data_IF_869197603275
#
_entry.id   IF_869197603275
#
_cell.length_a   1.000
_cell.length_b   1.000
_cell.length_c   1.000
_cell.angle_alpha   90.00
_cell.angle_beta   90.00
_cell.angle_gamma   90.00
#
_symmetry.space_group_name_H-M   'P 1'
#
loop_
_entity.id
_entity.type
_entity.pdbx_description
1 polymer ?
#
# COMPACT_ATOMS: atom_id res chain seq x y z
N UNK A 1 -6.68 -46.49 -20.96
CA UNK A 1 -5.18 -47.10 -21.74
C UNK A 1 -4.60 -48.06 -21.53
N UNK A 2 -5.25 -48.92 -21.12
CA UNK A 2 -4.60 -50.37 -20.54
C UNK A 2 -4.13 -51.57 -21.25
N UNK A 3 -4.93 -51.69 -22.55
CA UNK A 3 -4.64 -52.74 -23.71
C UNK A 3 -3.19 -52.81 -24.18
N UNK A 4 -2.81 -51.39 -23.86
CA UNK A 4 -1.19 -51.35 -24.87
C UNK A 4 0.21 -51.58 -23.82
N UNK A 5 -0.37 -51.75 -22.66
CA UNK A 5 0.95 -52.08 -21.89
C UNK A 5 1.37 -53.50 -21.66
N UNK A 6 0.29 -54.38 -21.65
CA UNK A 6 -0.08 -55.85 -21.14
C UNK A 6 1.04 -56.62 -22.26
N UNK A 7 0.98 -56.03 -23.24
CA UNK A 7 1.44 -56.79 -24.56
C UNK A 7 2.90 -56.70 -24.62
N UNK A 8 3.63 -55.40 -24.47
CA UNK A 8 4.59 -54.83 -24.67
C UNK A 8 5.47 -54.97 -23.50
N UNK A 9 5.10 -55.43 -22.45
CA UNK A 9 6.12 -55.62 -21.43
C UNK A 9 6.52 -57.30 -21.20
N UNK A 10 6.20 -58.15 -22.38
CA UNK A 10 7.20 -59.46 -22.50
C UNK A 10 8.44 -58.83 -23.81
N UNK A 11 7.85 -58.50 -25.03
CA UNK A 11 8.22 -58.33 -25.86
C UNK A 11 9.83 -57.38 -25.30
N UNK A 12 9.39 -56.31 -24.81
CA UNK A 12 10.51 -55.25 -24.21
C UNK A 12 11.61 -55.69 -23.11
N UNK A 13 10.99 -57.01 -22.72
CA UNK A 13 12.28 -57.58 -21.33
C UNK A 13 12.90 -58.65 -22.09
N UNK A 14 12.23 -58.99 -23.73
CA UNK A 14 13.25 -59.98 -24.69
C UNK A 14 14.34 -58.91 -25.38
N UNK A 15 13.57 -58.08 -26.07
CA UNK A 15 14.47 -56.92 -26.71
C UNK A 15 15.84 -56.84 -25.49
N UNK A 16 15.17 -56.50 -24.38
CA UNK A 16 16.55 -56.12 -23.41
C UNK A 16 17.06 -57.59 -23.19
N UNK A 17 16.98 -58.49 -23.32
CA UNK A 17 17.45 -59.85 -23.05
C UNK A 17 18.27 -59.86 -24.47
N UNK A 18 18.22 -59.70 -25.61
CA UNK A 18 18.69 -59.83 -26.87
C UNK A 18 19.73 -58.85 -27.01
N UNK A 19 19.89 -57.87 -26.27
CA UNK A 19 20.84 -56.53 -26.63
C UNK A 19 21.66 -56.48 -25.23
N UNK A 20 21.63 -57.19 -23.96
CA UNK A 20 22.72 -57.97 -22.80
C UNK A 20 22.09 -57.30 -21.77
N UNK A 21 20.68 -56.24 -21.89
CA UNK A 21 20.33 -55.57 -20.51
C UNK A 21 20.15 -56.25 -20.05
N UNK A 22 20.08 -55.94 -18.16
CA UNK A 22 19.48 -56.44 -16.86
C UNK A 22 18.60 -55.88 -16.61
N UNK A 23 17.61 -56.59 -16.82
CA UNK A 23 16.07 -56.26 -16.91
C UNK A 23 15.86 -55.63 -15.19
N UNK A 24 16.43 -55.27 -14.38
CA UNK A 24 16.64 -54.57 -13.46
C UNK A 24 17.92 -53.30 -13.22
N UNK A 25 17.75 -52.29 -13.72
CA UNK A 25 19.06 -51.61 -14.07
C UNK A 25 19.08 -50.88 -12.70
N UNK A 26 20.04 -51.31 -11.90
CA UNK A 26 19.91 -50.64 -11.05
C UNK A 26 20.57 -48.76 -10.88
N UNK A 27 19.68 -48.41 -10.88
CA UNK A 27 19.48 -47.17 -11.18
C UNK A 27 20.65 -45.73 -10.57
N UNK A 28 20.70 -46.18 -9.18
CA UNK A 28 22.04 -45.80 -8.38
C UNK A 28 23.12 -45.86 -8.94
N UNK A 29 23.27 -46.81 -9.64
CA UNK A 29 24.85 -47.30 -10.34
C UNK A 29 25.00 -46.06 -11.62
N UNK A 30 24.26 -45.46 -12.09
CA UNK A 30 24.25 -44.53 -13.13
C UNK A 30 24.74 -43.35 -13.43
N UNK A 31 24.22 -43.03 -11.81
CA UNK A 31 25.05 -41.33 -11.92
C UNK A 31 25.96 -41.43 -11.13
N UNK A 32 26.53 -42.46 -10.95
CA UNK A 32 28.38 -42.45 -9.88
C UNK A 32 29.33 -42.75 -11.09
N UNK A 33 29.28 -43.02 -12.27
CA UNK A 33 29.72 -43.72 -13.31
C UNK A 33 29.85 -42.51 -14.67
N UNK A 34 29.41 -41.07 -14.45
CA UNK A 34 29.71 -40.45 -15.19
C UNK A 34 31.10 -39.84 -14.64
N UNK A 35 32.36 -39.70 -15.23
CA UNK A 35 33.84 -39.53 -14.88
C UNK A 35 33.66 -37.79 -14.99
N UNK A 36 33.00 -37.17 -15.67
CA UNK A 36 32.56 -35.53 -15.13
C UNK A 36 31.55 -35.16 -14.31
N UNK A 37 31.22 -36.20 -12.96
CA UNK A 37 30.21 -35.56 -12.73
C UNK A 37 31.21 -35.26 -11.08
N UNK A 38 31.00 -33.80 -10.72
CA UNK A 38 31.71 -33.59 -9.64
C UNK A 38 30.35 -32.88 -8.76
N UNK A 39 30.28 -33.65 -7.60
CA UNK A 39 29.01 -33.56 -6.81
C UNK A 39 29.05 -32.10 -6.13
N UNK A 40 30.12 -31.35 -5.81
CA UNK A 40 30.67 -30.01 -5.27
C UNK A 40 30.29 -29.02 -6.41
N UNK A 41 30.08 -28.99 -7.71
CA UNK A 41 29.49 -28.21 -8.79
C UNK A 41 27.91 -28.22 -8.81
N UNK A 42 27.72 -29.39 -8.91
CA UNK A 42 25.74 -30.00 -8.82
C UNK A 42 25.71 -29.37 -7.17
N UNK A 43 26.00 -29.54 -6.34
CA UNK A 43 25.49 -28.77 -4.91
C UNK A 43 25.76 -26.85 -4.96
N UNK A 44 26.75 -26.96 -5.62
CA UNK A 44 26.88 -25.31 -5.81
C UNK A 44 25.97 -24.57 -6.95
N UNK A 45 25.11 -25.27 -7.89
CA UNK A 45 24.03 -24.80 -8.42
C UNK A 45 23.12 -25.05 -8.16
N UNK A 46 22.71 -25.93 -6.79
CA UNK A 46 21.40 -26.05 -6.44
C UNK A 46 21.07 -24.95 -5.51
N UNK A 47 22.83 -24.35 -4.59
CA UNK A 47 22.25 -23.43 -3.99
C UNK A 47 22.02 -21.79 -4.23
N UNK A 48 22.66 -21.73 -5.67
CA UNK A 48 22.26 -20.44 -6.44
C UNK A 48 21.06 -20.54 -6.85
N UNK A 49 20.57 -22.00 -7.42
CA UNK A 49 18.68 -22.12 -7.40
C UNK A 49 17.60 -21.32 -6.50
N UNK A 50 18.11 -22.14 -5.40
CA UNK A 50 17.47 -21.70 -4.38
C UNK A 50 17.83 -20.36 -3.72
N UNK A 51 18.74 -19.98 -3.96
CA UNK A 51 19.27 -18.27 -3.76
C UNK A 51 18.47 -17.36 -4.13
N UNK A 52 18.64 -17.51 -5.92
CA UNK A 52 17.95 -17.10 -6.87
C UNK A 52 16.22 -17.04 -6.60
N UNK A 53 15.82 -17.84 -6.06
CA UNK A 53 14.31 -18.23 -5.72
C UNK A 53 14.13 -17.55 -4.73
N UNK A 54 14.86 -17.44 -3.69
CA UNK A 54 14.62 -16.49 -2.35
C UNK A 54 14.65 -14.98 -2.98
N UNK A 55 15.77 -14.64 -3.61
CA UNK A 55 15.60 -13.11 -4.25
C UNK A 55 14.72 -13.16 -4.87
N UNK A 56 13.92 -13.70 -5.67
CA UNK A 56 12.97 -13.42 -6.58
C UNK A 56 11.70 -13.26 -5.67
N UNK A 57 11.24 -13.76 -4.30
CA UNK A 57 10.26 -14.10 -3.70
C UNK A 57 10.10 -12.79 -2.65
N UNK A 58 11.63 -12.39 -2.46
CA UNK A 58 11.63 -10.64 -1.60
C UNK A 58 11.46 -9.62 -2.55
N UNK A 59 11.76 -9.85 -3.76
CA UNK A 59 11.41 -8.63 -4.53
C UNK A 59 10.18 -8.67 -5.03
N UNK A 60 9.09 -9.40 -5.27
CA UNK A 60 7.97 -9.68 -5.36
C UNK A 60 6.78 -8.99 -4.30
N UNK A 61 7.51 -9.61 -3.04
CA UNK A 61 6.99 -9.34 -1.68
C UNK A 61 7.11 -7.92 -1.42
N UNK A 62 8.59 -7.24 -1.93
CA UNK A 62 8.84 -5.82 -1.41
C UNK A 62 8.01 -5.22 -2.75
N UNK A 63 8.05 -5.46 -3.74
CA UNK A 63 7.01 -4.61 -4.39
C UNK A 63 5.85 -4.35 -4.37
N UNK A 64 5.10 -5.92 -3.92
CA UNK A 64 3.55 -5.81 -3.42
C UNK A 64 3.35 -5.19 -2.05
N UNK A 65 3.93 -4.95 -1.33
CA UNK A 65 3.99 -4.14 0.17
C UNK A 65 4.35 -2.99 -0.27
N UNK A 66 5.32 -2.36 -0.91
CA UNK A 66 5.53 -0.52 -2.13
C UNK A 66 3.48 -0.40 -2.64
N UNK A 67 3.20 -1.05 -3.62
CA UNK A 67 1.83 -0.90 -4.52
C UNK A 67 0.75 -0.55 -3.25
N UNK A 68 0.43 -1.62 -2.29
CA UNK A 68 0.24 -1.48 -1.00
C UNK A 68 0.23 -0.20 -0.16
N UNK A 69 1.03 -0.19 0.49
CA UNK A 69 1.79 1.17 1.07
C UNK A 69 1.06 2.57 -0.03
N UNK A 70 1.76 2.91 -1.26
CA UNK A 70 1.19 3.86 -2.26
C UNK A 70 -0.34 4.01 -1.97
N UNK A 71 -1.38 3.21 -2.21
CA UNK A 71 -2.19 2.65 -2.42
C UNK A 71 -3.39 3.55 -1.07
N UNK A 72 -2.82 3.39 -0.01
CA UNK A 72 -3.18 3.48 1.54
C UNK A 72 -2.57 5.22 1.92
N UNK A 73 -1.65 5.36 1.33
CA UNK A 73 -0.96 7.05 1.18
C UNK A 73 -2.03 7.60 0.19
N UNK A 74 -2.82 7.20 -0.72
CA UNK A 74 -3.50 7.96 -1.38
C UNK A 74 -4.98 8.04 -0.78
N UNK A 75 -5.32 7.04 -0.48
CA UNK A 75 -6.62 6.82 0.43
C UNK A 75 -6.19 8.20 1.78
N UNK A 76 -5.49 7.97 2.28
CA UNK A 76 -5.41 8.60 3.63
C UNK A 76 -5.50 10.15 3.52
N UNK A 77 -4.92 10.29 1.97
CA UNK A 77 -5.13 12.10 1.54
C UNK A 77 -6.28 12.41 1.17
N UNK A 78 -6.75 11.45 0.31
CA UNK A 78 -8.38 11.70 -0.19
C UNK A 78 -8.98 11.55 1.20
N UNK A 79 -9.15 10.75 2.02
CA UNK A 79 -9.90 10.97 3.18
C UNK A 79 -9.79 12.94 4.17
N UNK A 80 -8.42 13.04 4.21
CA UNK A 80 -8.28 13.95 4.96
C UNK A 80 -8.41 15.51 3.71
N UNK A 81 -8.45 15.31 2.65
CA UNK A 81 -9.04 16.17 1.84
C UNK A 81 -10.41 16.41 1.84
N UNK A 82 -11.34 15.31 2.30
CA UNK A 82 -12.63 15.58 1.88
C UNK A 82 -13.33 15.77 3.42
N UNK A 83 -12.48 15.73 4.46
CA UNK A 83 -12.39 16.55 5.97
C UNK A 83 -12.20 17.89 5.68
N UNK A 84 -10.87 18.44 5.42
CA UNK A 84 -11.50 19.69 4.95
C UNK A 84 -11.98 20.24 4.69
N UNK A 85 -12.43 20.40 3.20
CA UNK A 85 -13.48 19.93 1.92
C UNK A 85 -14.60 20.10 3.06
N UNK A 86 -15.48 19.25 3.78
CA UNK A 86 -16.06 19.42 4.70
C UNK A 86 -16.30 20.39 5.90
N UNK A 87 -15.21 20.65 6.52
CA UNK A 87 -14.94 21.92 7.18
C UNK A 87 -14.98 23.08 6.32
N UNK A 88 -14.71 23.33 5.29
CA UNK A 88 -14.53 24.26 4.79
C UNK A 88 -16.17 24.78 4.44
N UNK A 89 -16.80 24.00 3.82
CA UNK A 89 -18.35 23.81 3.41
C UNK A 89 -19.23 24.65 4.94
N UNK A 90 -18.66 23.47 5.85
CA UNK A 90 -19.63 23.93 6.96
C UNK A 90 -19.18 25.62 7.31
N UNK A 91 -17.78 25.96 7.34
CA UNK A 91 -17.48 27.22 7.57
C UNK A 91 -18.49 28.03 6.75
N UNK A 92 -18.39 28.37 5.79
CA UNK A 92 -18.73 28.67 4.36
C UNK A 92 -20.12 28.85 4.87
N UNK A 93 -20.52 28.09 5.22
CA UNK A 93 -22.65 27.98 5.58
C UNK A 93 -22.75 28.80 6.66
N UNK A 94 -21.95 28.40 7.52
CA UNK A 94 -21.82 29.84 9.09
C UNK A 94 -21.55 30.77 8.49
N UNK A 95 -20.21 31.22 7.70
CA UNK A 95 -19.80 32.55 7.05
C UNK A 95 -21.56 33.25 6.42
N UNK A 96 -22.46 32.37 5.32
CA UNK A 96 -23.08 32.85 4.74
C UNK A 96 -24.49 33.35 5.60
N UNK A 97 -24.95 32.38 6.71
CA UNK A 97 -25.69 32.61 8.06
C UNK A 97 -25.37 33.81 8.81
N UNK A 98 -24.06 33.52 8.92
CA UNK A 98 -23.72 35.29 10.01
C UNK A 98 -24.54 36.56 8.63
N UNK A 99 -23.77 36.46 7.46
CA UNK A 99 -24.10 37.55 6.44
C UNK A 99 -25.53 37.53 6.14
N UNK A 100 -26.03 36.23 5.95
CA UNK A 100 -27.46 36.67 6.08
C UNK A 100 -28.46 37.14 7.04
N UNK A 101 -27.57 36.79 8.62
CA UNK A 101 -28.40 37.75 9.27
C UNK A 101 -27.79 39.00 10.05
N UNK A 102 -27.03 39.48 9.16
CA UNK A 102 -26.66 40.90 9.42
C UNK A 102 -27.55 41.69 8.44
N UNK A 103 -28.05 41.38 7.21
CA UNK A 103 -29.41 41.62 6.80
C UNK A 103 -30.46 41.50 7.33
N UNK A 104 -30.68 41.60 8.28
CA UNK A 104 -32.24 41.04 9.47
C UNK A 104 -31.84 41.77 10.54
N UNK A 105 -31.93 42.68 10.65
CA UNK A 105 -31.30 43.39 12.37
C UNK A 105 -29.99 43.57 12.75
N UNK A 106 -29.23 44.07 12.20
CA UNK A 106 -27.64 44.19 13.07
C UNK A 106 -28.18 45.59 13.94
N UNK A 107 -27.51 45.98 14.90
CA UNK A 107 -27.96 46.77 16.49
C UNK A 107 -27.98 47.84 16.21
N UNK A 108 -28.99 48.50 15.86
CA UNK A 108 -28.85 50.41 16.06
C UNK A 108 -28.34 50.62 17.59
N UNK A 109 -28.31 50.23 18.87
CA UNK A 109 -28.41 50.13 20.19
C UNK A 109 -27.12 50.95 20.03
N UNK A 110 -25.72 50.56 19.92
CA UNK A 110 -24.31 50.99 20.10
C UNK A 110 -24.43 52.84 19.69
N UNK A 111 -24.71 52.97 18.67
CA UNK A 111 -24.67 54.15 18.28
C UNK A 111 -25.37 54.99 19.55
N UNK A 112 -26.64 54.74 20.05
CA UNK A 112 -26.88 55.38 21.58
C UNK A 112 -26.56 55.71 22.43
N UNK A 113 -25.84 54.56 22.80
CA UNK A 113 -24.77 54.12 23.85
C UNK A 113 -23.66 55.04 24.04
N UNK A 114 -23.40 55.23 22.93
CA UNK A 114 -22.08 56.34 22.84
C UNK A 114 -22.39 57.57 22.53
N UNK A 115 -23.37 57.70 22.37
CA UNK A 115 -24.30 59.57 22.27
C UNK A 115 -24.21 59.98 23.76
N UNK A 116 -25.08 59.18 24.45
CA UNK A 116 -25.22 59.36 26.13
C UNK A 116 -24.29 59.11 27.12
N UNK A 117 -22.89 58.81 26.52
CA UNK A 117 -21.63 59.28 27.27
C UNK A 117 -21.05 60.04 27.51
N UNK A 118 -20.92 60.50 25.96
CA UNK A 118 -20.32 61.54 25.84
C UNK A 118 -20.86 63.28 25.65
N UNK A 119 -21.88 63.40 26.66
CA UNK A 119 -22.51 65.39 26.59
C UNK A 119 -22.17 64.55 28.07
N UNK A 120 -21.66 64.26 28.61
CA UNK A 120 -21.32 64.58 30.72
C UNK A 120 -20.15 65.67 30.51
N UNK A 121 -19.38 65.79 30.11
CA UNK A 121 -18.07 66.42 30.47
C UNK A 121 -18.32 67.93 29.46
N UNK A 122 -19.35 68.75 29.56
CA UNK A 122 -19.23 70.27 30.23
C UNK A 122 -19.14 70.82 31.40
N UNK A 123 -18.24 70.34 32.19
CA UNK A 123 -17.99 71.11 33.31
C UNK A 123 -17.15 72.49 32.75
N UNK A 124 -17.96 73.50 33.11
CA UNK A 124 -16.85 74.78 32.64
C UNK A 124 -16.34 74.52 34.30
N UNK A 125 -14.51 75.13 34.38
CA UNK A 125 -14.29 75.19 35.18
C UNK A 125 -13.86 76.73 34.86
N UNK A 126 -14.16 77.75 35.95
CA UNK A 126 -14.20 79.11 36.11
C UNK A 126 -11.93 78.98 36.19
N UNK A 127 -11.55 80.12 35.34
CA UNK A 127 -10.52 80.99 35.21
C UNK A 127 -10.46 81.39 36.77
N UNK A 128 -9.49 81.28 37.24
CA UNK A 128 -8.32 82.37 38.71
C UNK A 128 -8.36 83.73 37.85
N UNK A 129 -8.92 84.79 38.35
CA UNK A 129 -8.15 86.14 38.49
C UNK A 129 -7.35 85.77 39.08
N UNK A 130 -6.69 87.28 38.64
CA UNK A 130 -5.29 87.70 39.95
C UNK A 130 -5.48 87.77 40.71
#
# INVERSE_FOLDING_TARGET
>A
MAFLLSKKKGDLIELAAELGCPSKPKIKNLTVKSPDYVEKDVKALFHSIVQDRIRKEAEEKEEKLHRVSEREAKIRREEREYELERLRMQAQKNTNMMNNSENVQGPKLIHEAFHKFNMKDNVSYPRPSN
#
